data_IF_474249162103
#
_entry.id   IF_474249162103
#
_cell.length_a   1.000
_cell.length_b   1.000
_cell.length_c   1.000
_cell.angle_alpha   90.00
_cell.angle_beta   90.00
_cell.angle_gamma   90.00
#
_symmetry.space_group_name_H-M   'P 1'
#
loop_
_entity.id
_entity.type
_entity.pdbx_description
1 polymer ?
#
# COMPACT_ATOMS: atom_id res chain seq x y z
N UNK A 1 43.58 -41.11 31.57
CA UNK A 1 44.78 -42.08 31.02
C UNK A 1 45.03 -42.46 29.83
N UNK A 2 45.30 -41.41 29.49
CA UNK A 2 45.52 -41.50 27.71
C UNK A 2 46.99 -40.74 27.51
N UNK A 3 48.05 -42.21 27.13
CA UNK A 3 49.54 -41.90 26.66
C UNK A 3 49.73 -41.41 25.63
N UNK A 4 50.08 -40.45 25.71
CA UNK A 4 50.85 -39.89 24.05
C UNK A 4 51.96 -39.84 24.45
N UNK A 5 52.91 -41.03 23.43
CA UNK A 5 54.08 -41.01 23.31
C UNK A 5 54.73 -39.77 22.32
N UNK A 6 55.54 -39.33 23.46
CA UNK A 6 56.59 -38.57 23.29
C UNK A 6 57.86 -39.19 22.21
N UNK A 7 57.57 -39.33 20.82
CA UNK A 7 58.88 -39.47 19.75
C UNK A 7 59.68 -38.17 19.57
N UNK A 8 61.03 -38.48 20.42
CA UNK A 8 62.16 -37.74 20.87
C UNK A 8 62.52 -37.90 19.05
N UNK A 9 62.23 -36.53 18.35
CA UNK A 9 62.94 -36.10 16.96
C UNK A 9 64.37 -35.58 17.55
N UNK A 10 65.64 -36.75 17.26
CA UNK A 10 66.80 -36.35 17.44
C UNK A 10 66.78 -35.12 16.15
N UNK A 11 66.74 -34.12 16.55
CA UNK A 11 67.60 -32.77 15.62
C UNK A 11 69.03 -32.99 15.41
N UNK A 12 69.17 -33.53 14.67
CA UNK A 12 70.59 -33.31 13.91
C UNK A 12 71.13 -31.84 13.84
N UNK A 13 72.43 -31.37 14.76
CA UNK A 13 72.58 -30.27 14.66
C UNK A 13 72.92 -29.95 12.98
N UNK A 14 72.18 -28.31 12.66
CA UNK A 14 72.62 -28.40 10.97
C UNK A 14 74.40 -28.08 11.14
N UNK A 15 74.82 -28.98 9.74
CA UNK A 15 76.13 -28.79 9.97
C UNK A 15 75.72 -26.80 9.61
N UNK A 16 77.08 -26.18 9.79
CA UNK A 16 77.26 -24.71 9.71
C UNK A 16 76.71 -23.97 8.50
N UNK A 17 75.51 -23.47 8.63
CA UNK A 17 74.97 -23.26 7.30
C UNK A 17 75.68 -21.92 7.57
N UNK A 18 76.09 -21.35 6.24
CA UNK A 18 76.11 -20.10 6.67
C UNK A 18 75.29 -19.24 6.73
N UNK A 19 75.05 -18.59 7.81
CA UNK A 19 74.32 -17.46 8.41
C UNK A 19 74.12 -16.41 7.73
N UNK A 20 74.47 -16.28 6.48
CA UNK A 20 74.92 -15.00 5.40
C UNK A 20 74.13 -14.83 4.70
N UNK A 21 73.11 -15.71 4.44
CA UNK A 21 72.41 -15.47 3.86
C UNK A 21 70.83 -15.60 4.15
N UNK A 22 69.97 -14.70 3.70
CA UNK A 22 68.49 -14.70 4.32
C UNK A 22 67.50 -15.60 3.99
N UNK A 23 67.99 -16.50 3.23
CA UNK A 23 67.29 -17.59 3.17
C UNK A 23 67.09 -18.86 4.14
N UNK A 24 68.21 -18.73 5.10
CA UNK A 24 68.19 -19.97 6.30
C UNK A 24 67.85 -19.20 7.43
N UNK A 25 66.78 -18.47 7.34
CA UNK A 25 66.08 -17.91 8.35
C UNK A 25 64.89 -18.18 8.83
N UNK A 26 64.09 -18.56 10.09
CA UNK A 26 62.89 -19.45 10.17
C UNK A 26 62.43 -17.53 10.23
N UNK A 27 61.50 -17.48 8.99
CA UNK A 27 60.42 -15.98 8.58
C UNK A 27 59.08 -16.68 9.45
N UNK A 28 58.30 -15.66 9.22
CA UNK A 28 57.21 -15.70 9.54
C UNK A 28 56.42 -15.76 8.77
N UNK A 29 55.26 -16.14 8.18
CA UNK A 29 53.99 -15.70 7.01
C UNK A 29 54.10 -14.51 6.72
N UNK A 30 54.55 -14.65 5.21
CA UNK A 30 54.23 -13.04 4.78
C UNK A 30 55.60 -12.06 5.48
N UNK A 31 56.09 -12.43 6.00
CA UNK A 31 57.49 -11.46 6.45
C UNK A 31 58.65 -11.09 5.45
N UNK A 32 58.85 -9.91 5.72
CA UNK A 32 60.30 -9.72 4.01
C UNK A 32 61.43 -8.94 5.06
N UNK A 33 62.24 -9.68 4.68
CA UNK A 33 63.42 -9.06 5.27
C UNK A 33 64.52 -8.34 4.08
N UNK A 34 65.00 -6.98 4.65
CA UNK A 34 66.09 -7.18 3.66
C UNK A 34 67.20 -6.60 4.59
N UNK A 35 68.83 -6.53 3.48
CA UNK A 35 69.47 -6.22 4.07
C UNK A 35 69.86 -4.99 3.89
N UNK A 36 69.58 -4.17 5.61
CA UNK A 36 69.72 -2.58 5.07
C UNK A 36 71.28 -1.55 4.34
N UNK A 37 72.09 -2.22 3.66
CA UNK A 37 73.01 -2.12 3.60
C UNK A 37 73.88 -1.73 3.99
N UNK A 38 74.80 -2.60 4.69
CA UNK A 38 76.41 -2.50 5.35
C UNK A 38 77.34 -2.89 4.14
N UNK A 39 78.04 -3.24 3.11
CA UNK A 39 78.39 -3.71 2.29
C UNK A 39 79.93 -3.86 1.80
N UNK A 40 80.82 -3.48 2.89
CA UNK A 40 82.15 -3.30 3.58
C UNK A 40 82.02 -3.38 5.07
N UNK A 41 83.10 -4.52 5.43
CA UNK A 41 83.17 -4.96 6.30
C UNK A 41 83.51 -3.09 7.43
N UNK A 42 82.90 -3.10 8.33
CA UNK A 42 83.10 -1.14 9.09
C UNK A 42 82.42 -0.73 8.62
N UNK A 43 81.30 -0.86 7.94
CA UNK A 43 80.35 0.80 7.59
C UNK A 43 78.94 0.80 7.96
N UNK A 44 78.40 0.69 9.43
CA UNK A 44 77.79 0.50 10.46
C UNK A 44 78.00 1.28 12.06
N UNK A 45 77.96 1.84 12.16
CA UNK A 45 78.15 3.10 13.56
C UNK A 45 77.46 2.02 13.98
N UNK A 46 77.85 0.78 15.61
CA UNK A 46 77.41 0.31 16.66
C UNK A 46 77.52 1.51 18.01
N UNK A 47 75.73 1.66 17.98
CA UNK A 47 74.46 0.88 17.87
C UNK A 47 74.14 1.05 16.32
N UNK A 48 73.67 0.28 16.06
CA UNK A 48 72.27 0.30 15.09
C UNK A 48 71.13 0.92 15.44
N UNK A 49 70.33 2.01 14.60
CA UNK A 49 69.12 2.15 15.24
C UNK A 49 68.08 2.40 14.12
N UNK A 50 66.91 1.70 14.19
CA UNK A 50 66.16 1.11 13.87
C UNK A 50 65.46 2.60 12.81
N UNK A 51 65.63 2.45 11.33
CA UNK A 51 65.25 4.10 11.17
C UNK A 51 63.30 4.02 10.97
N UNK A 52 63.26 5.40 10.97
CA UNK A 52 62.02 6.26 10.80
C UNK A 52 60.98 5.86 9.84
N UNK A 53 62.00 5.91 8.69
CA UNK A 53 60.73 5.03 7.15
C UNK A 53 61.52 3.50 7.41
N UNK A 54 60.56 2.93 6.47
CA UNK A 54 60.69 2.06 6.21
C UNK A 54 61.44 1.09 5.49
N UNK A 55 62.86 0.78 5.37
CA UNK A 55 63.14 0.46 4.21
C UNK A 55 63.05 -0.17 2.81
N UNK A 56 63.46 0.17 1.86
CA UNK A 56 63.05 -0.23 0.60
C UNK A 56 63.35 -1.80 0.66
N UNK A 57 61.97 -2.44 0.16
CA UNK A 57 61.89 -4.08 0.39
C UNK A 57 61.28 -4.48 0.98
N UNK A 58 61.09 -3.74 2.56
CA UNK A 58 60.00 -3.92 3.39
C UNK A 58 58.26 -3.81 3.03
N UNK A 59 57.57 -4.59 3.73
CA UNK A 59 56.08 -4.15 3.44
C UNK A 59 56.05 -2.55 3.63
N UNK A 60 55.50 -1.69 2.65
CA UNK A 60 55.07 -0.24 2.95
C UNK A 60 53.87 -0.43 4.64
N UNK A 61 53.89 0.68 5.22
CA UNK A 61 53.13 0.63 6.21
C UNK A 61 53.42 -0.72 7.38
N UNK A 62 54.15 -1.80 7.09
CA UNK A 62 54.65 -2.82 7.52
C UNK A 62 54.70 -2.92 9.33
N UNK A 63 54.93 -3.49 10.03
CA UNK A 63 55.47 -3.60 11.01
C UNK A 63 56.80 -4.47 11.32
N UNK A 64 57.92 -4.08 11.80
CA UNK A 64 58.99 -4.57 12.19
C UNK A 64 58.95 -5.63 13.03
N UNK A 65 59.52 -7.14 12.97
CA UNK A 65 59.39 -7.68 13.34
C UNK A 65 60.34 -8.47 13.63
N UNK A 66 61.43 -8.07 13.59
CA UNK A 66 62.86 -8.61 13.97
C UNK A 66 64.33 -7.78 13.29
N UNK A 67 65.42 -7.81 13.89
CA UNK A 67 66.57 -7.57 13.88
C UNK A 67 67.45 -7.99 13.72
N UNK A 68 68.53 -8.38 13.17
CA UNK A 68 69.81 -8.88 13.30
C UNK A 68 70.75 -8.43 12.48
N UNK A 69 71.69 -8.18 13.83
CA UNK A 69 72.88 -7.45 13.52
C UNK A 69 74.69 -8.08 13.36
N UNK A 70 75.08 -8.69 12.49
CA UNK A 70 75.94 -9.22 11.78
C UNK A 70 77.94 -8.27 12.63
N UNK A 71 78.49 -8.68 13.18
CA UNK A 71 79.74 -8.51 13.70
C UNK A 71 80.49 -7.97 12.66
N UNK A 72 81.33 -6.89 13.04
CA UNK A 72 82.20 -6.85 11.98
C UNK A 72 83.70 -7.54 11.35
N UNK A 73 84.36 -8.09 10.32
CA UNK A 73 85.32 -9.24 10.62
C UNK A 73 86.47 -8.50 10.72
N UNK A 74 86.94 -8.54 11.53
CA UNK A 74 88.51 -7.76 11.63
C UNK A 74 89.63 -8.77 11.63
N UNK A 75 89.18 -10.07 11.09
CA UNK A 75 90.49 -10.93 11.40
C UNK A 75 90.97 -12.06 12.43
N UNK A 76 89.81 -11.90 13.00
CA UNK A 76 89.70 -12.52 14.17
C UNK A 76 88.12 -13.41 14.17
N UNK A 77 88.27 -14.37 14.78
CA UNK A 77 86.90 -15.57 14.84
C UNK A 77 86.47 -14.82 16.24
N UNK A 78 84.74 -14.72 15.96
CA UNK A 78 84.16 -14.55 17.10
C UNK A 78 83.20 -15.45 17.28
N UNK A 79 82.80 -15.98 18.19
CA UNK A 79 82.27 -16.78 18.99
C UNK A 79 80.53 -16.92 18.34
N UNK A 80 80.00 -15.53 18.53
CA UNK A 80 78.78 -15.21 17.89
C UNK A 80 78.66 -14.21 16.99
N UNK A 81 78.57 -14.72 15.52
CA UNK A 81 78.87 -13.52 14.56
C UNK A 81 77.30 -13.44 14.66
N UNK A 82 76.52 -13.15 14.71
CA UNK A 82 75.10 -12.59 14.44
C UNK A 82 74.25 -12.71 15.90
N UNK A 83 74.00 -11.52 16.04
CA UNK A 83 72.81 -11.34 17.21
C UNK A 83 71.53 -11.00 16.78
N UNK A 84 70.43 -11.63 16.98
CA UNK A 84 69.22 -11.74 16.79
C UNK A 84 67.87 -10.51 17.63
N UNK A 85 67.79 -9.91 17.56
CA UNK A 85 66.99 -9.07 18.17
C UNK A 85 65.20 -9.25 17.62
N UNK A 86 64.42 -10.14 18.58
CA UNK A 86 63.03 -10.32 18.40
C UNK A 86 62.88 -10.23 19.53
N UNK A 87 61.24 -10.11 19.86
CA UNK A 87 60.45 -10.31 20.67
C UNK A 87 60.15 -11.46 21.28
N UNK A 88 61.32 -12.43 22.35
CA UNK A 88 61.43 -13.62 22.42
C UNK A 88 61.12 -13.55 23.73
N UNK A 89 60.33 -14.77 23.95
CA UNK A 89 60.05 -15.43 25.52
C UNK A 89 61.55 -16.52 25.53
N UNK A 90 62.45 -16.96 25.98
CA UNK A 90 63.12 -18.34 26.18
C UNK A 90 62.58 -19.08 27.26
N UNK A 91 61.89 -19.94 27.74
CA UNK A 91 61.38 -20.35 29.36
C UNK A 91 61.97 -22.09 28.76
N UNK A 92 62.65 -22.29 29.00
CA UNK A 92 63.76 -23.77 29.27
C UNK A 92 63.93 -23.47 27.66
N UNK A 93 63.87 -25.09 27.34
CA UNK A 93 64.15 -24.99 25.80
C UNK A 93 63.05 -24.61 24.26
N UNK A 94 61.85 -24.05 25.10
CA UNK A 94 61.06 -24.02 24.31
C UNK A 94 61.58 -22.31 23.98
N UNK A 95 61.46 -21.72 22.78
CA UNK A 95 61.33 -20.29 21.95
C UNK A 95 59.95 -20.02 22.07
N UNK A 96 59.29 -19.35 22.86
CA UNK A 96 58.23 -18.75 22.53
C UNK A 96 58.25 -17.63 22.04
N UNK A 97 57.54 -17.12 20.68
CA UNK A 97 57.68 -16.05 20.20
C UNK A 97 56.58 -15.02 20.90
N UNK A 98 56.62 -13.90 22.07
CA UNK A 98 55.92 -13.52 22.74
C UNK A 98 55.68 -12.00 21.85
N UNK A 99 54.33 -12.07 21.35
CA UNK A 99 53.71 -11.16 20.75
C UNK A 99 53.86 -9.50 21.69
N UNK A 100 55.37 -9.45 22.04
CA UNK A 100 55.58 -8.06 22.91
C UNK A 100 54.93 -7.09 21.99
N UNK A 101 54.80 -5.82 22.17
CA UNK A 101 55.00 -4.39 21.61
C UNK A 101 56.00 -4.84 20.33
N UNK A 102 55.53 -4.23 19.00
CA UNK A 102 56.62 -4.11 17.74
C UNK A 102 57.65 -3.26 17.72
N UNK A 103 58.70 -3.74 17.02
CA UNK A 103 59.82 -3.40 17.34
C UNK A 103 59.50 -1.86 16.98
N UNK A 104 59.92 -0.71 17.25
CA UNK A 104 59.09 0.72 17.02
C UNK A 104 61.23 1.47 16.52
N UNK A 105 60.53 2.28 15.38
CA UNK A 105 61.50 3.27 14.82
C UNK A 105 62.20 3.68 16.54
N UNK A 106 63.28 3.80 16.27
CA UNK A 106 64.05 4.51 17.13
C UNK A 106 64.87 3.46 18.20
N UNK A 107 64.33 2.33 18.30
CA UNK A 107 65.29 1.12 18.76
C UNK A 107 66.50 1.21 18.62
N UNK A 108 67.31 0.65 19.34
CA UNK A 108 68.35 0.31 19.29
C UNK A 108 69.59 -1.18 19.65
N UNK A 109 70.03 -1.41 18.85
CA UNK A 109 70.96 -2.78 18.46
C UNK A 109 72.31 -2.41 18.75
N UNK A 110 72.82 -3.38 19.96
CA UNK A 110 74.47 -3.26 19.94
C UNK A 110 74.77 -4.47 19.53
N UNK A 111 76.09 -4.47 18.94
CA UNK A 111 76.63 -5.72 18.79
C UNK A 111 77.45 -5.83 20.01
N UNK A 112 77.43 -6.94 20.98
CA UNK A 112 78.35 -6.88 21.96
C UNK A 112 79.71 -7.00 22.11
N UNK A 113 80.34 -7.83 20.89
CA UNK A 113 81.33 -8.06 21.14
C UNK A 113 82.14 -7.22 20.24
N UNK A 114 82.04 -6.59 19.15
CA UNK A 114 82.75 -5.56 18.33
C UNK A 114 82.04 -4.24 18.27
N UNK A 115 83.06 -3.01 17.96
CA UNK A 115 82.90 -1.79 17.46
C UNK A 115 82.30 -1.47 16.64
N UNK A 116 82.03 -2.60 15.45
CA UNK A 116 81.64 -1.79 13.79
C UNK A 116 80.74 -3.12 14.01
N UNK A 117 79.63 -2.96 13.07
CA UNK A 117 78.45 -3.62 12.37
C UNK A 117 79.29 -4.57 10.56
N UNK A 118 78.92 -5.45 10.21
CA UNK A 118 79.50 -5.88 8.91
C UNK A 118 78.23 -5.56 8.15
N UNK A 119 76.82 -6.10 8.58
CA UNK A 119 75.42 -6.40 8.02
C UNK A 119 74.27 -6.14 8.96
N UNK A 120 73.26 -5.72 8.36
CA UNK A 120 71.90 -5.16 9.48
C UNK A 120 70.84 -6.00 8.76
N UNK A 121 70.46 -7.00 8.90
CA UNK A 121 69.33 -7.44 8.33
C UNK A 121 67.90 -6.90 8.83
N UNK A 122 66.89 -6.00 8.29
CA UNK A 122 66.11 -5.82 8.95
C UNK A 122 64.54 -6.49 8.52
N UNK A 123 63.75 -7.01 9.59
CA UNK A 123 62.24 -7.45 9.02
C UNK A 123 61.06 -7.18 9.73
N UNK A 124 60.21 -7.32 8.59
CA UNK A 124 58.76 -6.53 8.64
C UNK A 124 57.40 -7.50 8.19
N UNK A 125 56.39 -7.50 8.80
CA UNK A 125 55.49 -7.92 8.18
C UNK A 125 54.31 -7.29 7.88
N UNK A 126 53.55 -7.48 6.85
CA UNK A 126 52.94 -6.12 6.27
C UNK A 126 51.67 -6.55 7.08
N UNK A 127 51.33 -4.80 7.61
CA UNK A 127 50.55 -4.68 8.46
C UNK A 127 48.97 -5.47 8.11
N UNK A 128 48.62 -5.48 9.05
CA UNK A 128 47.41 -6.59 8.67
C UNK A 128 46.22 -5.71 8.03
N UNK A 129 45.96 -5.93 6.89
CA UNK A 129 44.92 -5.53 5.98
C UNK A 129 43.64 -5.61 6.11
N UNK A 130 43.07 -4.27 6.89
CA UNK A 130 41.79 -4.21 7.31
C UNK A 130 41.17 -3.98 6.74
N UNK A 131 39.98 -4.47 6.14
CA UNK A 131 38.99 -4.07 5.06
C UNK A 131 38.19 -3.04 5.84
N UNK A 132 38.38 -1.67 5.60
CA UNK A 132 37.94 -0.52 6.13
C UNK A 132 36.07 -0.87 5.47
N UNK A 133 35.35 -0.41 7.48
CA UNK A 133 33.70 -0.18 6.75
C UNK A 133 33.34 0.65 7.53
N UNK A 134 32.42 1.17 7.23
CA UNK A 134 31.49 2.08 7.79
C UNK A 134 29.86 1.80 8.17
N UNK A 135 29.36 2.09 9.61
CA UNK A 135 27.91 2.02 9.49
C UNK A 135 26.96 2.06 8.18
N UNK A 136 26.29 1.69 7.68
CA UNK A 136 25.46 1.76 6.34
C UNK A 136 23.97 1.92 7.28
N UNK A 137 23.45 1.04 8.56
CA UNK A 137 22.44 1.38 9.14
C UNK A 137 21.96 1.33 10.47
N UNK A 138 21.88 2.14 10.97
CA UNK A 138 22.05 3.10 12.29
C UNK A 138 21.16 1.57 12.88
N UNK A 139 21.10 1.31 14.51
CA UNK A 139 19.74 1.11 15.52
C UNK A 139 19.00 2.07 15.33
N UNK A 140 17.95 1.49 15.64
CA UNK A 140 16.82 2.12 15.66
C UNK A 140 15.77 1.41 16.57
N UNK A 141 14.24 2.34 17.00
CA UNK A 141 13.28 1.42 17.71
C UNK A 141 12.12 1.45 16.37
N UNK A 142 11.29 0.38 16.67
CA UNK A 142 10.11 0.23 16.58
C UNK A 142 9.08 1.00 17.53
N UNK A 143 7.87 1.76 16.85
CA UNK A 143 7.09 2.43 17.59
C UNK A 143 6.08 1.84 18.64
N UNK A 144 5.72 2.36 19.66
CA UNK A 144 4.70 1.91 20.79
C UNK A 144 3.31 1.37 19.94
N UNK A 145 2.60 0.58 19.92
CA UNK A 145 0.75 0.45 19.86
C UNK A 145 0.68 0.31 20.96
N UNK A 146 -1.16 0.04 20.85
CA UNK A 146 -1.90 0.29 21.83
C UNK A 146 -1.81 -1.61 22.95
N UNK A 147 -1.62 -2.53 21.70
CA UNK A 147 -1.49 -3.78 22.05
C UNK A 147 -0.20 -4.19 22.57
N UNK A 148 0.76 -3.15 22.44
CA UNK A 148 2.67 -3.85 22.31
C UNK A 148 3.25 -2.41 23.02
N UNK A 149 4.04 -2.99 23.32
CA UNK A 149 5.40 -1.80 23.81
C UNK A 149 6.39 -1.76 22.33
N UNK A 150 6.96 -0.50 22.32
CA UNK A 150 7.90 -0.47 20.88
C UNK A 150 9.34 -1.49 21.20
N UNK A 151 9.79 -1.59 20.01
CA UNK A 151 10.93 -2.76 20.01
C UNK A 151 12.38 -2.34 19.74
N UNK A 152 13.54 -2.39 20.17
CA UNK A 152 14.63 -2.10 19.62
C UNK A 152 15.20 -2.77 18.21
N UNK A 153 15.61 -2.04 17.35
CA UNK A 153 15.78 -2.62 16.39
C UNK A 153 17.38 -2.89 15.87
N UNK A 154 18.00 -3.37 15.99
CA UNK A 154 19.56 -3.94 15.71
C UNK A 154 19.96 -3.94 14.61
N UNK A 155 20.23 -3.85 13.17
CA UNK A 155 20.94 -4.14 12.43
C UNK A 155 21.64 -5.11 12.38
N UNK A 156 22.06 -6.05 11.29
CA UNK A 156 22.48 -6.68 10.99
C UNK A 156 23.71 -6.29 10.00
N UNK A 157 25.25 -6.68 9.77
CA UNK A 157 26.11 -5.75 9.16
C UNK A 157 27.38 -6.62 9.45
N UNK A 158 27.91 -6.90 7.55
CA UNK A 158 28.95 -7.68 7.80
C UNK A 158 30.48 -6.72 8.42
N UNK A 159 31.34 -7.27 9.10
CA UNK A 159 32.38 -6.43 9.43
C UNK A 159 32.09 -6.01 10.70
N UNK A 160 30.64 -5.38 11.23
CA UNK A 160 30.45 -4.47 12.59
C UNK A 160 29.99 -5.39 13.46
N UNK A 161 30.55 -5.32 14.72
CA UNK A 161 29.46 -6.12 15.85
C UNK A 161 28.91 -5.35 16.78
N UNK A 162 27.37 -5.29 16.79
CA UNK A 162 27.13 -4.29 17.86
C UNK A 162 26.40 -4.78 19.35
N UNK A 163 26.66 -4.06 20.27
CA UNK A 163 27.06 -4.65 21.71
C UNK A 163 25.67 -3.62 22.27
N UNK A 164 25.09 -3.71 23.40
CA UNK A 164 24.65 -2.80 24.33
C UNK A 164 23.35 -3.63 24.74
N UNK A 165 22.30 -4.46 23.90
CA UNK A 165 21.32 -4.80 24.14
C UNK A 165 20.99 -5.80 23.07
N UNK A 166 20.08 -6.82 23.43
CA UNK A 166 19.89 -7.46 22.08
C UNK A 166 18.47 -6.99 21.12
N UNK A 167 18.35 -7.19 20.04
CA UNK A 167 17.47 -7.73 19.25
C UNK A 167 16.25 -7.69 19.95
N UNK A 168 14.94 -6.48 19.95
CA UNK A 168 13.47 -6.78 20.05
C UNK A 168 13.49 -6.18 21.66
N UNK A 169 14.28 -5.94 22.17
CA UNK A 169 14.37 -5.51 23.98
C UNK A 169 13.26 -4.31 23.90
N UNK A 170 12.45 -4.32 24.56
CA UNK A 170 10.97 -3.84 24.61
C UNK A 170 11.18 -2.05 25.66
N UNK A 171 10.54 -1.63 26.09
CA UNK A 171 10.71 -0.89 26.75
C UNK A 171 12.27 -0.09 27.25
N UNK A 172 12.63 1.03 27.20
CA UNK A 172 14.01 1.39 27.66
C UNK A 172 14.91 2.68 27.27
N UNK A 173 16.17 3.25 27.62
CA UNK A 173 17.14 3.62 26.97
C UNK A 173 18.09 2.81 26.70
N UNK A 174 18.78 3.07 25.68
CA UNK A 174 19.51 1.72 25.35
C UNK A 174 20.77 2.44 24.44
N UNK A 175 21.90 2.10 25.05
CA UNK A 175 23.49 2.53 24.75
C UNK A 175 24.46 1.47 23.54
N UNK A 176 24.27 1.97 22.47
CA UNK A 176 24.88 0.93 21.58
C UNK A 176 26.00 1.43 20.69
N UNK A 177 26.71 0.32 20.77
CA UNK A 177 27.84 0.54 20.64
C UNK A 177 28.00 -0.38 19.27
N UNK A 178 28.29 0.24 18.21
CA UNK A 178 29.11 -0.37 16.96
C UNK A 178 30.89 -1.08 17.42
N UNK A 179 31.28 -1.47 16.62
CA UNK A 179 33.09 -2.34 16.75
C UNK A 179 33.31 -3.11 15.52
N UNK A 180 34.37 -3.32 15.38
CA UNK A 180 34.84 -3.30 14.08
C UNK A 180 34.79 -4.93 14.15
N UNK A 181 34.67 -6.37 13.63
CA UNK A 181 35.36 -7.45 13.52
C UNK A 181 36.04 -7.80 13.64
N UNK A 182 36.79 -8.68 13.65
CA UNK A 182 38.18 -9.59 13.29
C UNK A 182 38.59 -9.31 11.69
N UNK A 183 39.68 -8.45 11.38
CA UNK A 183 40.02 -8.12 9.53
C UNK A 183 39.16 -7.13 9.45
N UNK A 184 38.47 -6.04 10.09
CA UNK A 184 38.23 -5.43 9.68
C UNK A 184 38.20 -3.56 10.76
N UNK A 185 38.55 -2.90 9.97
CA UNK A 185 38.53 -1.10 10.37
C UNK A 185 36.79 -0.84 10.06
N UNK A 186 36.76 -0.32 11.76
CA UNK A 186 35.64 0.93 11.63
C UNK A 186 35.62 2.45 11.07
N UNK A 187 35.08 3.07 10.80
CA UNK A 187 35.19 3.94 10.79
C UNK A 187 33.85 5.10 10.51
N UNK A 188 33.68 6.40 10.85
CA UNK A 188 32.64 6.73 11.55
C UNK A 188 31.98 6.80 12.45
N UNK A 189 30.69 7.12 12.45
CA UNK A 189 29.75 7.00 14.07
C UNK A 189 29.19 5.55 14.29
N UNK A 190 29.89 5.45 15.45
CA UNK A 190 29.86 4.16 16.33
C UNK A 190 28.93 4.11 17.11
N UNK A 191 28.36 5.13 18.13
CA UNK A 191 27.62 4.97 19.01
C UNK A 191 26.32 5.95 19.04
N UNK A 192 25.70 5.04 19.48
CA UNK A 192 23.59 5.30 19.54
C UNK A 192 23.16 5.66 20.73
N UNK A 193 22.27 6.52 21.36
CA UNK A 193 21.22 6.38 22.38
C UNK A 193 20.04 5.96 22.28
N UNK A 194 19.05 5.18 22.10
CA UNK A 194 18.26 4.65 21.46
C UNK A 194 17.26 4.25 22.51
N UNK A 195 15.52 5.21 22.53
CA UNK A 195 14.31 5.21 23.65
C UNK A 195 13.95 4.57 22.89
N UNK A 196 13.34 3.09 23.32
CA UNK A 196 12.19 2.14 23.22
C UNK A 196 11.11 2.98 24.05
N UNK A 197 9.91 3.30 23.87
CA UNK A 197 8.89 3.73 24.48
C UNK A 197 8.28 2.06 24.89
N UNK A 198 7.38 2.42 26.10
CA UNK A 198 6.40 1.06 26.44
C UNK A 198 5.21 1.92 25.59
N UNK A 199 4.38 0.52 25.66
CA UNK A 199 2.81 1.10 24.92
C UNK A 199 2.18 2.07 25.14
N UNK A 200 1.34 2.71 24.22
CA UNK A 200 0.87 4.19 24.14
C UNK A 200 -0.53 3.46 25.65
N UNK A 201 -0.85 4.50 26.24
CA UNK A 201 -2.30 4.22 27.06
C UNK A 201 -2.79 5.61 27.32
N UNK A 202 -4.26 5.87 27.08
CA UNK A 202 -4.99 6.42 27.84
C UNK A 202 -5.42 7.24 26.50
N UNK A 203 -5.39 8.70 26.11
CA UNK A 203 -5.60 10.00 25.08
C UNK A 203 -4.84 9.12 24.18
N UNK A 204 -3.65 8.80 24.05
CA UNK A 204 -2.45 8.04 23.08
C UNK A 204 -2.91 6.74 22.47
N UNK A 205 -4.36 6.28 22.90
CA UNK A 205 -4.36 5.03 22.34
C UNK A 205 -6.44 5.09 21.77
N UNK A 206 -6.84 6.47 21.90
CA UNK A 206 -8.06 6.91 21.57
C UNK A 206 -7.99 6.86 19.44
N UNK A 207 -8.22 5.76 18.85
CA UNK A 207 -8.41 6.60 17.27
C UNK A 207 -9.40 7.48 16.64
N UNK A 208 -8.67 8.43 16.92
CA UNK A 208 -9.96 9.54 16.15
C UNK A 208 -10.20 9.17 15.05
N UNK A 209 -11.88 8.69 14.88
CA UNK A 209 -12.49 8.73 13.84
C UNK A 209 -13.49 9.62 13.41
N UNK A 210 -13.53 9.75 12.04
CA UNK A 210 -14.59 10.91 11.80
C UNK A 210 -16.37 9.70 11.07
N UNK A 211 -17.37 10.04 11.72
CA UNK A 211 -18.35 9.12 11.31
C UNK A 211 -18.66 9.58 9.66
N UNK A 212 -19.37 8.34 8.87
CA UNK A 212 -19.66 8.69 7.73
C UNK A 212 -21.35 9.17 7.95
N UNK A 213 -21.88 10.17 7.33
CA UNK A 213 -23.31 10.39 6.94
C UNK A 213 -24.46 9.75 7.00
N UNK A 214 -25.49 9.26 7.87
CA UNK A 214 -26.52 8.84 7.34
C UNK A 214 -27.24 9.19 6.58
N UNK A 215 -27.49 8.92 5.28
CA UNK A 215 -28.23 9.16 4.49
C UNK A 215 -30.05 8.98 4.57
N UNK A 216 -30.92 9.88 3.82
CA UNK A 216 -32.32 9.99 4.31
C UNK A 216 -32.69 9.99 2.75
N UNK A 217 -33.56 8.94 2.46
CA UNK A 217 -34.31 9.02 0.67
C UNK A 217 -35.69 9.13 0.98
N UNK A 218 -36.26 10.13 0.85
CA UNK A 218 -37.72 10.33 0.36
C UNK A 218 -38.45 9.41 -0.19
N UNK A 219 -39.91 9.44 -0.33
CA UNK A 219 -40.65 8.57 -0.85
C UNK A 219 -40.35 9.20 -2.31
N UNK A 220 -40.43 7.75 -3.12
CA UNK A 220 -41.21 7.72 -4.53
C UNK A 220 -41.98 7.49 -5.04
N UNK A 221 -42.55 7.89 -6.32
CA UNK A 221 -44.12 7.52 -7.11
C UNK A 221 -43.10 5.79 -7.63
N UNK A 222 -44.34 5.04 -7.46
CA UNK A 222 -44.38 3.46 -8.03
C UNK A 222 -45.30 3.53 -8.96
N UNK A 223 -46.35 4.06 -9.04
CA UNK A 223 -47.10 4.42 -9.85
C UNK A 223 -48.44 5.25 -10.32
N UNK A 224 -48.93 5.43 -11.22
CA UNK A 224 -49.54 6.86 -10.90
C UNK A 224 -50.93 6.49 -9.99
N UNK A 225 -50.71 7.88 -9.16
CA UNK A 225 -51.67 8.18 -7.60
C UNK A 225 -50.60 7.19 -6.83
N UNK A 226 -50.04 7.17 -6.59
CA UNK A 226 -49.21 5.83 -5.72
C UNK A 226 -47.66 6.24 -5.62
N UNK A 227 -47.45 6.48 -4.34
CA UNK A 227 -45.94 6.46 -3.52
C UNK A 227 -45.74 5.23 -3.24
N UNK A 228 -44.57 5.09 -2.44
CA UNK A 228 -44.00 4.06 -2.03
C UNK A 228 -43.55 4.64 -0.34
N UNK A 229 -43.03 3.73 -0.08
CA UNK A 229 -42.14 4.26 1.03
C UNK A 229 -40.64 5.21 1.10
N UNK A 230 -40.46 6.27 1.71
CA UNK A 230 -39.01 6.85 1.85
C UNK A 230 -38.12 5.47 2.78
N UNK A 231 -37.11 6.05 3.21
CA UNK A 231 -35.90 5.35 3.56
C UNK A 231 -34.82 6.07 4.60
N UNK A 232 -34.00 5.46 5.12
CA UNK A 232 -32.97 5.79 5.74
C UNK A 232 -31.31 5.06 5.52
N UNK A 233 -30.47 5.30 5.77
CA UNK A 233 -29.45 4.60 5.62
C UNK A 233 -27.98 4.67 6.57
N UNK A 234 -27.79 3.73 7.45
CA UNK A 234 -26.97 3.81 8.85
C UNK A 234 -25.71 3.31 7.95
N UNK A 235 -24.38 3.98 7.49
CA UNK A 235 -23.49 3.67 6.68
C UNK A 235 -22.53 2.52 8.22
N UNK A 236 -21.65 1.34 7.77
CA UNK A 236 -20.60 0.73 8.42
C UNK A 236 -19.28 1.50 9.03
N UNK A 237 -18.98 2.25 9.85
CA UNK A 237 -17.60 2.49 10.04
C UNK A 237 -16.97 1.47 11.48
N UNK A 238 -15.86 1.20 11.34
CA UNK A 238 -14.99 0.66 12.24
C UNK A 238 -14.60 1.57 13.37
N UNK A 239 -15.32 1.04 14.58
CA UNK A 239 -14.99 2.02 15.88
C UNK A 239 -16.38 2.85 15.92
N UNK A 240 -17.64 2.83 14.93
CA UNK A 240 -18.50 3.60 15.19
C UNK A 240 -19.79 2.60 15.96
N UNK A 241 -20.84 3.06 16.63
CA UNK A 241 -22.27 2.15 16.81
C UNK A 241 -23.21 3.47 16.58
N UNK A 242 -24.04 3.56 15.70
CA UNK A 242 -25.14 4.65 15.65
C UNK A 242 -26.59 3.82 15.96
N UNK A 243 -27.02 4.56 16.87
CA UNK A 243 -28.60 5.11 17.39
C UNK A 243 -29.44 5.99 16.34
N UNK A 244 -30.81 5.75 16.57
CA UNK A 244 -31.62 5.92 15.82
C UNK A 244 -32.87 6.23 16.87
N UNK A 245 -33.88 7.44 16.27
CA UNK A 245 -34.70 7.98 17.01
C UNK A 245 -35.76 8.45 15.80
N UNK A 246 -36.77 7.89 15.84
CA UNK A 246 -37.99 7.57 15.29
C UNK A 246 -39.50 8.37 15.55
N UNK A 247 -39.63 9.34 15.11
CA UNK A 247 -40.89 10.50 15.58
C UNK A 247 -41.00 10.94 17.31
N UNK A 248 -39.64 10.85 17.71
CA UNK A 248 -39.56 11.84 18.64
C UNK A 248 -39.39 10.59 19.40
N UNK A 249 -39.47 9.57 19.59
CA UNK A 249 -39.52 8.63 20.78
C UNK A 249 -37.91 8.65 21.21
N UNK A 250 -37.41 6.75 21.72
CA UNK A 250 -36.06 7.17 22.32
C UNK A 250 -35.08 6.72 21.16
N UNK A 251 -33.91 6.86 21.57
CA UNK A 251 -32.69 6.59 20.93
C UNK A 251 -32.24 5.12 21.40
N UNK A 252 -32.46 4.68 20.11
CA UNK A 252 -31.92 3.14 20.09
C UNK A 252 -31.29 2.77 19.25
N UNK A 253 -30.38 1.38 19.18
CA UNK A 253 -28.81 0.68 18.20
C UNK A 253 -29.46 0.77 17.33
N UNK A 254 -28.55 0.96 16.65
CA UNK A 254 -28.92 0.02 14.95
C UNK A 254 -28.04 -0.41 14.32
N UNK A 255 -28.01 -1.80 13.59
CA UNK A 255 -26.68 -1.78 12.71
C UNK A 255 -26.70 -1.16 11.42
N UNK A 256 -25.85 -1.33 11.04
CA UNK A 256 -25.75 -0.75 9.52
C UNK A 256 -26.76 -1.61 8.34
N UNK A 257 -27.15 -0.80 7.65
CA UNK A 257 -28.09 -0.97 6.84
C UNK A 257 -29.19 0.27 6.18
N UNK A 258 -29.79 -0.83 5.38
CA UNK A 258 -31.11 0.91 4.65
C UNK A 258 -32.51 0.53 5.43
N UNK A 259 -32.84 0.74 5.75
CA UNK A 259 -34.27 0.93 6.68
C UNK A 259 -35.99 1.68 5.98
N UNK A 260 -36.68 1.10 5.35
CA UNK A 260 -37.74 1.73 5.05
C UNK A 260 -38.71 2.42 5.88
N UNK A 261 -39.53 3.54 5.86
CA UNK A 261 -40.05 3.86 6.51
C UNK A 261 -40.66 4.98 6.01
N UNK A 262 -42.10 5.22 6.73
CA UNK A 262 -43.65 5.66 5.97
C UNK A 262 -43.02 7.08 5.60
N UNK A 263 -43.92 7.80 4.79
CA UNK A 263 -43.84 9.03 4.73
C UNK A 263 -44.76 9.44 6.23
N UNK A 264 -43.99 10.97 6.21
CA UNK A 264 -44.03 11.84 7.41
C UNK A 264 -43.36 11.44 8.85
N UNK A 265 -42.74 10.25 8.50
CA UNK A 265 -42.20 9.76 9.76
C UNK A 265 -40.76 10.73 9.96
N UNK A 266 -40.26 11.23 11.16
CA UNK A 266 -39.31 11.83 11.44
C UNK A 266 -38.16 11.12 12.18
N UNK A 267 -36.80 11.11 11.30
CA UNK A 267 -35.83 10.20 11.33
C UNK A 267 -34.75 11.13 12.00
N UNK A 268 -34.27 10.93 13.12
CA UNK A 268 -32.66 11.14 13.68
C UNK A 268 -31.82 9.96 13.81
N UNK A 269 -30.24 10.48 13.82
CA UNK A 269 -29.27 9.71 13.60
C UNK A 269 -28.33 9.99 14.50
N UNK A 270 -27.65 9.48 15.38
CA UNK A 270 -26.49 10.03 16.27
C UNK A 270 -25.51 8.39 16.52
N UNK A 271 -24.16 8.83 16.11
CA UNK A 271 -23.05 7.95 16.04
C UNK A 271 -22.47 8.40 17.67
N UNK A 272 -22.58 7.19 18.17
CA UNK A 272 -21.22 7.20 19.34
C UNK A 272 -19.91 5.99 18.96
N UNK A 273 -18.76 6.38 19.27
CA UNK A 273 -17.66 5.85 19.47
C UNK A 273 -17.83 4.56 20.44
N UNK A 274 -17.12 3.56 19.72
CA UNK A 274 -17.02 2.08 20.26
C UNK A 274 -15.96 2.53 21.14
N UNK A 275 -15.17 1.45 22.24
CA UNK A 275 -14.35 1.58 23.22
C UNK A 275 -13.17 1.68 22.16
N UNK A 276 -12.01 2.18 22.37
CA UNK A 276 -10.41 2.55 21.76
C UNK A 276 -10.50 3.70 20.32
N UNK A 277 -12.17 3.98 20.50
CA UNK A 277 -12.17 5.12 19.39
C UNK A 277 -12.49 6.50 20.41
N UNK A 278 -12.69 7.60 19.35
CA UNK A 278 -13.47 9.28 19.40
C UNK A 278 -13.53 9.44 18.14
N UNK A 279 -14.86 10.10 18.08
CA UNK A 279 -15.40 10.89 16.97
C UNK A 279 -14.45 11.66 17.29
N UNK A 280 -14.55 12.66 15.74
CA UNK A 280 -14.51 14.16 15.28
C UNK A 280 -15.43 14.58 14.34
N UNK A 281 -15.62 15.40 14.28
CA UNK A 281 -16.78 16.22 13.18
C UNK A 281 -17.99 15.67 13.75
N UNK A 282 -18.75 15.78 12.58
CA UNK A 282 -20.78 15.73 13.01
C UNK A 282 -20.77 14.28 13.59
N UNK A 283 -21.54 14.39 14.34
CA UNK A 283 -21.64 12.94 15.08
C UNK A 283 -23.44 13.05 15.11
N UNK A 284 -24.18 13.89 14.40
CA UNK A 284 -25.39 13.78 14.53
C UNK A 284 -26.26 14.28 13.33
N UNK A 285 -27.35 13.85 12.85
CA UNK A 285 -27.80 13.93 11.02
C UNK A 285 -29.52 13.90 11.64
N UNK A 286 -30.32 14.83 10.97
CA UNK A 286 -31.75 15.18 11.29
C UNK A 286 -31.56 16.03 12.74
N UNK A 287 -33.23 16.35 13.00
CA UNK A 287 -34.42 15.80 12.07
C UNK A 287 -34.42 15.44 10.93
N UNK A 288 -34.73 14.73 10.32
CA UNK A 288 -35.57 14.68 8.91
C UNK A 288 -36.63 13.55 8.74
N UNK A 289 -37.77 14.51 7.72
CA UNK A 289 -39.08 14.09 7.78
C UNK A 289 -39.44 13.38 6.32
N UNK A 290 -39.86 12.36 6.07
CA UNK A 290 -39.16 11.67 4.94
C UNK A 290 -40.75 12.26 4.21
N UNK A 291 -40.40 13.22 3.61
CA UNK A 291 -41.59 13.56 2.54
C UNK A 291 -42.10 12.78 1.29
N UNK A 292 -43.75 12.68 0.94
CA UNK A 292 -44.26 12.56 -0.26
C UNK A 292 -43.31 12.91 -1.18
N UNK A 293 -43.67 12.67 -2.16
CA UNK A 293 -42.75 12.91 -3.45
C UNK A 293 -43.81 14.57 -4.15
N UNK A 294 -42.67 14.99 -5.05
CA UNK A 294 -43.41 16.77 -4.73
C UNK A 294 -44.40 17.19 -5.48
N UNK A 295 -44.65 15.94 -6.61
CA UNK A 295 -45.41 15.63 -7.42
C UNK A 295 -46.58 14.51 -6.54
N UNK A 296 -48.00 14.79 -6.78
CA UNK A 296 -48.78 14.48 -5.96
C UNK A 296 -48.85 12.45 -7.28
N UNK A 297 -47.79 12.21 -7.58
CA UNK A 297 -47.89 11.09 -8.40
C UNK A 297 -48.77 10.98 -9.32
N UNK A 298 -49.60 12.15 -10.21
CA UNK A 298 -50.63 11.73 -11.14
C UNK A 298 -50.08 12.20 -12.67
N UNK A 299 -50.06 11.32 -13.00
CA UNK A 299 -49.54 11.48 -14.74
C UNK A 299 -50.11 12.32 -15.83
N UNK A 300 -49.73 13.17 -16.75
CA UNK A 300 -50.06 13.90 -16.68
C UNK A 300 -51.05 12.93 -18.47
N UNK A 301 -52.06 13.13 -18.62
CA UNK A 301 -52.67 12.46 -19.85
C UNK A 301 -53.49 13.43 -20.57
N UNK A 302 -52.69 13.17 -22.24
CA UNK A 302 -54.03 14.50 -23.09
C UNK A 302 -55.01 13.59 -23.77
N UNK A 303 -56.35 13.60 -23.93
CA UNK A 303 -57.51 13.08 -24.32
C UNK A 303 -57.39 13.24 -25.51
N UNK A 304 -57.64 12.29 -26.89
CA UNK A 304 -57.86 12.26 -28.13
C UNK A 304 -59.07 11.82 -28.56
N UNK A 305 -59.77 13.23 -29.21
CA UNK A 305 -60.74 13.33 -29.78
C UNK A 305 -61.25 11.61 -30.55
N UNK A 306 -62.59 11.86 -30.60
CA UNK A 306 -63.76 10.08 -30.90
C UNK A 306 -63.32 10.50 -32.49
N UNK A 307 -63.10 9.20 -32.87
CA UNK A 307 -63.47 9.45 -34.44
C UNK A 307 -65.34 9.17 -34.82
N UNK A 308 -65.61 10.26 -35.43
CA UNK A 308 -66.68 10.33 -36.02
C UNK A 308 -67.23 9.90 -37.76
N UNK A 309 -68.17 9.31 -37.73
CA UNK A 309 -68.47 8.71 -39.17
C UNK A 309 -70.20 9.31 -39.08
N UNK A 310 -70.13 10.70 -39.70
CA UNK A 310 -71.61 11.26 -40.47
C UNK A 310 -72.10 10.55 -41.44
N UNK A 311 -73.69 10.33 -41.74
CA UNK A 311 -74.27 9.71 -42.54
C UNK A 311 -74.03 10.19 -43.71
N UNK A 312 -73.66 10.24 -44.55
CA UNK A 312 -73.78 10.97 -46.30
C UNK A 312 -74.49 10.36 -46.85
N UNK A 313 -75.51 9.54 -46.59
CA UNK A 313 -75.83 8.95 -47.65
C UNK A 313 -77.50 8.22 -47.05
N UNK A 314 -78.58 8.10 -48.06
CA UNK A 314 -79.61 6.97 -47.42
C UNK A 314 -79.28 5.55 -47.30
N UNK A 315 -79.64 4.91 -45.96
CA UNK A 315 -79.58 3.54 -45.40
C UNK A 315 -78.23 3.58 -44.95
N UNK A 316 -77.74 4.25 -44.58
CA UNK A 316 -76.46 4.23 -43.92
C UNK A 316 -76.67 4.56 -42.56
N UNK A 317 -76.11 4.59 -41.75
CA UNK A 317 -75.85 5.07 -40.09
C UNK A 317 -74.89 5.79 -40.18
N UNK A 318 -74.71 6.52 -39.06
CA UNK A 318 -73.57 6.91 -38.33
C UNK A 318 -73.16 6.37 -37.44
N UNK A 319 -71.89 6.57 -36.58
CA UNK A 319 -71.14 6.27 -35.80
C UNK A 319 -70.09 7.42 -34.79
N UNK A 320 -69.85 7.18 -33.51
CA UNK A 320 -68.56 7.66 -32.32
C UNK A 320 -68.42 6.77 -31.61
N UNK A 321 -67.22 6.77 -31.94
CA UNK A 321 -66.69 6.36 -31.46
C UNK A 321 -65.08 6.33 -30.41
N UNK A 322 -65.03 6.47 -29.68
CA UNK A 322 -63.97 7.12 -28.36
C UNK A 322 -62.73 6.71 -28.81
N UNK A 323 -61.50 7.02 -28.54
CA UNK A 323 -60.60 6.81 -28.59
C UNK A 323 -59.99 5.76 -26.75
N UNK A 324 -59.14 4.83 -27.33
CA UNK A 324 -58.60 4.15 -25.90
C UNK A 324 -57.50 4.84 -25.77
N UNK A 325 -57.80 5.59 -24.61
CA UNK A 325 -56.52 6.73 -24.02
C UNK A 325 -56.27 6.04 -23.11
N UNK A 326 -54.71 5.52 -22.23
CA UNK A 326 -54.31 5.27 -21.08
C UNK A 326 -54.53 6.39 -19.75
N UNK A 327 -55.14 5.96 -18.81
CA UNK A 327 -55.43 7.08 -18.37
C UNK A 327 -57.02 7.97 -18.25
N UNK A 328 -57.38 7.43 -19.25
CA UNK A 328 -58.71 8.39 -19.70
C UNK A 328 -59.68 7.82 -19.65
N UNK A 329 -61.17 8.15 -19.22
CA UNK A 329 -62.81 7.32 -18.87
C UNK A 329 -63.49 8.73 -20.03
N UNK A 330 -64.10 7.56 -20.81
CA UNK A 330 -64.32 8.22 -22.24
C UNK A 330 -66.22 7.84 -22.40
N UNK A 331 -66.82 9.55 -21.76
CA UNK A 331 -68.28 8.85 -22.05
C UNK A 331 -69.24 9.45 -23.29
N UNK A 332 -69.76 8.34 -24.09
CA UNK A 332 -70.30 8.86 -24.97
C UNK A 332 -72.01 9.47 -24.68
N UNK A 333 -72.67 10.60 -24.85
CA UNK A 333 -73.99 10.62 -24.75
C UNK A 333 -75.06 11.09 -26.01
N UNK A 334 -75.69 10.29 -26.32
CA UNK A 334 -76.33 9.00 -25.70
C UNK A 334 -75.76 7.89 -26.00
N UNK A 335 -75.58 7.18 -25.51
CA UNK A 335 -74.73 5.58 -25.56
C UNK A 335 -75.45 5.41 -26.89
N UNK A 336 -74.66 4.50 -27.46
CA UNK A 336 -75.12 4.19 -29.06
C UNK A 336 -75.82 4.97 -30.03
N UNK A 337 -75.22 6.25 -29.72
CA UNK A 337 -75.84 7.37 -30.40
C UNK A 337 -75.26 6.94 -32.01
N UNK A 338 -76.42 6.63 -33.09
CA UNK A 338 -76.42 6.72 -34.44
C UNK A 338 -76.69 7.45 -35.69
N UNK A 339 -77.77 8.05 -35.07
CA UNK A 339 -77.73 9.37 -35.86
C UNK A 339 -78.57 10.97 -34.94
N UNK A 340 -78.31 12.11 -34.83
CA UNK A 340 -78.26 13.23 -34.32
C UNK A 340 -77.59 13.40 -33.25
N UNK A 341 -77.34 14.42 -32.29
CA UNK A 341 -77.15 15.00 -31.67
C UNK A 341 -75.90 13.92 -30.92
N UNK A 342 -74.66 14.23 -30.69
CA UNK A 342 -74.11 13.65 -29.69
C UNK A 342 -72.45 14.22 -28.96
N UNK A 343 -72.29 14.26 -27.80
CA UNK A 343 -71.82 14.10 -26.89
C UNK A 343 -70.24 13.35 -26.69
N UNK A 344 -69.17 13.53 -26.38
CA UNK A 344 -68.22 12.80 -26.03
C UNK A 344 -67.27 13.78 -24.46
N UNK A 345 -67.43 12.84 -23.53
CA UNK A 345 -66.37 13.64 -22.69
C UNK A 345 -65.42 12.96 -21.58
N UNK A 346 -64.24 12.88 -22.00
CA UNK A 346 -63.29 12.49 -21.18
C UNK A 346 -62.67 12.78 -19.97
N UNK A 347 -63.06 12.15 -19.47
CA UNK A 347 -62.25 12.41 -17.65
C UNK A 347 -61.40 11.85 -17.31
N UNK A 348 -60.08 12.06 -16.01
CA UNK A 348 -58.55 11.17 -15.60
C UNK A 348 -59.71 9.96 -14.75
N UNK A 349 -59.04 9.11 -15.03
CA UNK A 349 -58.90 8.06 -14.29
C UNK A 349 -58.10 8.57 -12.72
N UNK A 350 -58.02 7.77 -11.74
CA UNK A 350 -57.38 7.49 -10.48
C UNK A 350 -56.02 7.72 -10.76
N UNK A 351 -55.08 8.71 -9.91
CA UNK A 351 -53.85 8.39 -10.34
C UNK A 351 -52.97 9.48 -11.73
N UNK A 352 -54.32 9.83 -12.14
CA UNK A 352 -53.97 10.64 -14.00
C UNK A 352 -54.77 11.94 -13.51
N UNK A 353 -53.97 12.62 -14.28
CA UNK A 353 -54.15 14.38 -14.68
C UNK A 353 -54.69 14.87 -16.01
N UNK A 354 -55.99 15.19 -16.73
CA UNK A 354 -55.48 15.53 -17.89
C UNK A 354 -54.36 16.95 -17.94
N UNK A 355 -54.18 16.91 -19.03
CA UNK A 355 -53.22 17.98 -19.58
C UNK A 355 -53.46 19.94 -19.41
N UNK A 356 -53.21 20.71 -18.56
CA UNK A 356 -53.79 21.92 -18.88
C UNK A 356 -53.96 22.36 -20.19
N UNK A 357 -55.44 22.61 -20.54
CA UNK A 357 -55.85 23.39 -21.57
C UNK A 357 -56.29 22.27 -22.73
N UNK A 358 -56.16 21.00 -22.09
CA UNK A 358 -56.48 19.66 -23.06
C UNK A 358 -57.70 19.81 -23.66
N UNK A 359 -58.28 19.82 -24.54
CA UNK A 359 -59.99 19.22 -24.55
C UNK A 359 -60.06 17.76 -23.95
N UNK A 360 -61.26 18.32 -23.41
CA UNK A 360 -62.35 17.04 -22.65
C UNK A 360 -63.43 16.60 -23.41
N UNK A 361 -63.60 17.39 -23.80
CA UNK A 361 -65.29 17.21 -24.33
C UNK A 361 -65.48 17.55 -25.85
N UNK A 362 -66.17 16.88 -26.62
CA UNK A 362 -66.59 16.94 -27.77
C UNK A 362 -67.54 16.60 -28.61
N UNK A 363 -68.72 17.55 -28.97
CA UNK A 363 -69.86 17.44 -29.64
C UNK A 363 -70.39 17.53 -30.74
N UNK A 364 -71.38 17.03 -31.63
CA UNK A 364 -71.73 17.71 -32.78
C UNK A 364 -72.87 16.67 -33.38
N UNK A 365 -72.69 16.66 -34.30
CA UNK A 365 -74.63 16.18 -34.99
C UNK A 365 -73.95 14.89 -36.23
N UNK A 366 -74.64 13.49 -36.22
CA UNK A 366 -74.11 12.24 -37.12
C UNK A 366 -75.03 12.65 -38.42
N UNK A 367 -76.27 14.20 -38.59
CA UNK A 367 -77.15 13.83 -39.05
C UNK A 367 -78.31 13.11 -38.97
N UNK A 368 -79.86 12.97 -39.79
CA UNK A 368 -80.44 12.25 -39.91
C UNK A 368 -80.70 10.94 -40.30
N UNK A 369 -80.77 9.92 -39.94
CA UNK A 369 -80.93 8.27 -41.48
C UNK A 369 -81.98 9.06 -42.21
N UNK A 370 -82.12 8.55 -43.55
CA UNK A 370 -83.04 8.37 -44.45
C UNK A 370 -83.24 6.71 -45.09
N UNK A 371 -84.23 6.36 -45.01
CA UNK A 371 -84.17 5.11 -45.52
C UNK A 371 -84.35 5.20 -47.35
N UNK A 372 -83.57 5.09 -48.07
CA UNK A 372 -82.90 4.42 -49.30
C UNK A 372 -84.78 4.35 -50.11
N UNK A 373 -85.48 5.06 -50.80
CA UNK A 373 -86.42 4.81 -52.03
C UNK A 373 -85.77 3.73 -53.02
N UNK A 374 -86.52 2.62 -53.04
CA UNK A 374 -86.43 1.58 -53.79
C UNK A 374 -87.60 1.78 -54.61
N UNK A 375 -86.53 2.22 -56.39
CA UNK A 375 -87.35 3.04 -57.27
C UNK A 375 -88.14 1.73 -57.92
N UNK A 376 -90.01 2.27 -57.68
CA UNK A 376 -90.17 1.03 -58.28
C UNK A 376 -90.37 0.37 -60.07
N UNK A 377 -90.18 -0.80 -60.38
CA UNK A 377 -89.55 -0.62 -61.41
C UNK A 377 -91.16 -0.23 -62.29
N UNK A 378 -90.23 0.60 -63.44
CA UNK A 378 -91.74 1.01 -64.31
C UNK A 378 -92.01 -0.17 -64.61
N UNK A 379 -93.36 -0.36 -64.63
CA UNK A 379 -94.40 -1.52 -65.20
C UNK A 379 -94.81 -0.99 -67.03
N UNK A 380 -93.99 -1.69 -67.62
CA UNK A 380 -93.86 -1.23 -69.11
C UNK A 380 -94.70 -2.63 -69.60
N UNK A 381 -95.95 -1.95 -69.61
CA UNK A 381 -97.31 -2.79 -70.61
C UNK A 381 -96.66 -2.82 -72.10
N UNK A 382 -96.11 -3.93 -72.01
CA UNK A 382 -96.03 -4.24 -74.08
C UNK A 382 -97.07 -4.55 -74.75
N UNK A 383 -97.32 -3.57 -75.66
CA UNK A 383 -98.56 -2.96 -76.53
C UNK A 383 -98.56 -4.75 -77.14
N UNK A 384 -99.61 -4.99 -76.62
CA UNK A 384 -100.45 -6.55 -77.60
C UNK A 384 -100.40 -6.21 -79.11
N UNK A 385 -100.20 -6.69 -80.18
CA UNK A 385 -100.63 -6.72 -81.24
C UNK A 385 -102.11 -7.74 -81.08
N UNK A 386 -103.15 -7.22 -81.44
CA UNK A 386 -104.06 -7.24 -81.74
C UNK A 386 -104.84 -8.16 -82.95
N UNK A 387 -104.06 -7.72 -84.30
CA UNK A 387 -103.90 -7.98 -86.02
C UNK A 387 -103.12 -7.60 -86.50
N UNK A 388 -103.21 -7.94 -88.07
CA UNK A 388 -102.59 -6.80 -88.91
C UNK A 388 -102.91 -5.79 -89.00
N UNK A 389 -102.29 -4.32 -88.66
CA UNK A 389 -102.86 -3.04 -89.20
C UNK A 389 -102.92 -2.55 -87.99
N UNK A 390 -103.66 -2.67 -86.48
CA UNK A 390 -103.89 -1.93 -85.99
C UNK A 390 -102.59 -2.03 -84.80
N UNK A 391 -102.42 -0.88 -84.06
CA UNK A 391 -101.72 -0.54 -82.95
C UNK A 391 -102.26 0.23 -81.90
N UNK A 392 -102.68 -0.61 -80.65
CA UNK A 392 -103.06 0.33 -79.30
C UNK A 392 -102.37 1.27 -79.16
N UNK A 393 -102.83 2.64 -78.57
CA UNK A 393 -101.51 3.32 -78.00
C UNK A 393 -101.02 2.98 -76.77
N UNK A 394 -100.12 2.26 -76.66
CA UNK A 394 -99.33 2.04 -75.42
C UNK A 394 -98.79 3.59 -75.03
N UNK A 395 -99.56 4.19 -73.87
CA UNK A 395 -99.16 5.26 -73.75
C UNK A 395 -98.13 5.37 -72.13
N UNK A 396 -97.30 5.97 -72.09
CA UNK A 396 -95.86 5.82 -71.14
C UNK A 396 -96.20 6.33 -69.68
#
# INVERSE_FOLDING_TARGET
MLAVGLVAVGIAAPALAQMNQPSDWVTLPGEACVDVGYSTENSASNPYILPATMPTGLPAGGTYSKVIVKAGNTGTSVVHENTVYAPIEVTGTTVKWIYRAALVAGDTFVHDEKGSISHVIVCAVPAPHLTPVTVTTAPSANPPTCDGDGSLVIPTQTGVIFSGAANGAGPGVYNITGSAANGYSLSGTNKWTITVLAKLTGPACIVTIEPAAAAFADAICTAPGIYGSGSYTIPSVTGVEYEVKIDGGNYGVVVAGTYGVDVGTVVSVKAIATTGYALAGTTTWGPHTIAAPAADCHVIVVPVAPKVVVIEGCGLWGSVTPADTVGVNYVVSPQGVVEGVYTVTATAKDGYILQDGATSDWSGTLEKHTTCVTPTSPTVTQAVCTGPGAFGDGSY
#
